data_IF_718663381815
#
_entry.id   IF_718663381815
#
_cell.length_a   1.000
_cell.length_b   1.000
_cell.length_c   1.000
_cell.angle_alpha   90.00
_cell.angle_beta   90.00
_cell.angle_gamma   90.00
#
_symmetry.space_group_name_H-M   'P 1'
#
loop_
_entity.id
_entity.type
_entity.pdbx_description
1 polymer ?
#
# COMPACT_ATOMS: atom_id res chain seq x y z
N UNK A 1 32.79 -2.90 9.07
CA UNK A 1 31.31 -2.96 9.23
C UNK A 1 31.15 -1.36 9.11
N UNK A 2 31.64 -0.61 10.10
CA UNK A 2 31.55 1.15 10.41
C UNK A 2 31.60 1.93 9.03
N UNK A 3 32.60 1.38 8.50
CA UNK A 3 33.26 2.23 7.32
C UNK A 3 32.34 1.96 6.54
N UNK A 4 31.92 0.44 6.07
CA UNK A 4 30.80 0.58 4.80
C UNK A 4 29.16 1.46 5.14
N UNK A 5 28.89 1.07 6.26
CA UNK A 5 27.90 1.72 6.42
C UNK A 5 27.66 3.55 6.39
N UNK A 6 28.97 3.89 6.30
CA UNK A 6 29.44 5.16 6.66
C UNK A 6 29.38 5.56 5.28
N UNK A 7 30.10 4.68 4.26
CA UNK A 7 30.12 4.76 3.11
C UNK A 7 28.94 4.84 1.98
N UNK A 8 27.78 3.98 2.46
CA UNK A 8 26.50 3.95 1.75
C UNK A 8 25.79 5.57 2.17
N UNK A 9 25.98 5.89 3.26
CA UNK A 9 25.60 6.34 4.07
C UNK A 9 25.93 8.03 3.23
N UNK A 10 27.39 8.14 2.91
CA UNK A 10 27.99 9.25 1.89
C UNK A 10 27.58 9.25 0.41
N UNK A 11 27.24 8.33 0.13
CA UNK A 11 26.87 7.99 -1.13
C UNK A 11 25.40 8.30 -1.28
N UNK A 12 24.53 8.06 -0.43
CA UNK A 12 23.02 8.21 -0.51
C UNK A 12 23.06 10.07 -0.44
N UNK A 13 24.15 10.75 0.15
CA UNK A 13 24.13 12.46 0.36
C UNK A 13 24.47 12.66 -0.65
N UNK A 14 25.65 12.38 -1.68
CA UNK A 14 26.17 12.38 -2.93
C UNK A 14 25.22 12.22 -3.88
N UNK A 15 24.19 11.30 -4.16
CA UNK A 15 23.38 11.30 -5.20
C UNK A 15 22.08 10.89 -4.60
N UNK A 16 21.15 12.03 -4.05
CA UNK A 16 20.32 12.42 -3.20
C UNK A 16 18.96 12.04 -4.20
N UNK A 17 19.35 12.20 -5.44
CA UNK A 17 17.78 12.36 -6.62
C UNK A 17 17.74 10.47 -6.25
N UNK A 18 19.07 10.15 -6.93
CA UNK A 18 19.48 8.27 -7.17
C UNK A 18 18.80 7.75 -6.39
N UNK A 19 19.29 8.15 -4.85
CA UNK A 19 18.98 7.57 -3.61
C UNK A 19 17.03 7.50 -3.34
N UNK A 20 16.79 8.66 -3.42
CA UNK A 20 15.13 8.50 -3.48
C UNK A 20 14.63 7.87 -4.16
N UNK A 21 14.87 7.37 -5.53
CA UNK A 21 14.19 6.49 -6.36
C UNK A 21 14.37 5.17 -6.15
N UNK A 22 16.11 4.93 -5.90
CA UNK A 22 16.32 3.54 -5.42
C UNK A 22 15.06 3.32 -3.95
N UNK A 23 15.19 4.08 -3.03
CA UNK A 23 15.14 3.98 -1.72
C UNK A 23 13.04 3.51 -2.29
N UNK A 24 12.23 4.12 -2.83
CA UNK A 24 11.31 3.92 -3.28
C UNK A 24 11.02 2.17 -4.43
N UNK A 25 11.89 2.33 -4.73
CA UNK A 25 11.97 0.72 -5.05
C UNK A 25 12.04 -0.27 -4.20
N UNK A 26 13.41 -0.14 -3.53
CA UNK A 26 13.21 -0.52 -2.10
C UNK A 26 11.95 -0.92 -0.82
N UNK A 27 11.63 0.30 -1.45
CA UNK A 27 10.19 0.52 -0.51
C UNK A 27 9.05 -0.44 -0.63
N UNK A 28 8.87 -0.34 -1.97
CA UNK A 28 7.76 -1.06 -2.46
C UNK A 28 8.15 -2.79 -2.35
N UNK A 29 9.16 -3.41 -2.48
CA UNK A 29 9.71 -4.93 -1.85
C UNK A 29 8.65 -5.27 -0.49
N UNK A 30 8.54 -4.02 0.49
CA UNK A 30 7.96 -4.42 1.50
C UNK A 30 6.39 -4.64 1.10
N UNK A 31 5.86 -4.55 -0.05
CA UNK A 31 4.62 -5.17 0.34
C UNK A 31 4.23 -6.51 -0.53
N UNK A 32 2.77 -7.27 -0.23
CA UNK A 32 2.73 -8.33 -0.83
C UNK A 32 3.16 -8.26 -2.46
N UNK A 33 3.56 -9.34 -3.45
CA UNK A 33 3.95 -10.84 -2.47
C UNK A 33 4.98 -10.81 -2.16
N UNK A 34 6.26 -10.01 -2.56
CA UNK A 34 7.83 -9.95 -1.52
C UNK A 34 7.57 -10.19 -0.05
N UNK A 35 6.72 -9.10 0.27
CA UNK A 35 6.26 -8.64 1.74
C UNK A 35 7.41 -8.73 2.67
N UNK A 36 8.73 -8.24 1.70
CA UNK A 36 10.31 -7.59 2.68
C UNK A 36 10.16 -6.55 3.08
N UNK A 37 8.88 -6.37 3.87
CA UNK A 37 8.98 -5.46 5.10
C UNK A 37 9.63 -5.12 6.10
N UNK A 38 10.84 -5.40 6.69
CA UNK A 38 11.80 -5.23 7.45
C UNK A 38 12.40 -3.97 6.51
N UNK A 39 13.08 -4.86 5.34
CA UNK A 39 13.97 -3.81 3.92
C UNK A 39 12.79 -2.59 3.56
N UNK A 40 11.56 -2.51 3.69
CA UNK A 40 10.90 -1.15 3.39
C UNK A 40 10.70 -0.57 4.09
N UNK A 41 10.24 -0.85 5.33
CA UNK A 41 10.65 -0.16 6.56
C UNK A 41 12.28 0.54 6.92
N UNK A 42 13.14 0.26 6.38
CA UNK A 42 14.72 0.61 6.71
C UNK A 42 14.73 1.33 5.31
N UNK A 43 13.94 1.60 4.41
CA UNK A 43 14.08 2.25 3.24
C UNK A 43 13.27 3.30 3.51
N UNK A 44 11.79 3.23 4.32
CA UNK A 44 11.35 4.56 5.35
C UNK A 44 12.22 5.50 5.72
N UNK A 45 12.97 4.65 6.77
CA UNK A 45 14.07 5.25 7.90
C UNK A 45 14.87 5.71 7.01
N UNK A 46 15.47 5.71 6.02
CA UNK A 46 16.48 6.15 4.91
C UNK A 46 15.70 7.28 4.52
N UNK A 47 14.54 7.30 3.71
CA UNK A 47 13.64 8.37 3.03
C UNK A 47 13.48 9.20 4.32
N UNK A 48 12.94 9.00 5.48
CA UNK A 48 12.92 10.23 6.87
C UNK A 48 14.56 10.84 6.70
N UNK A 49 15.93 9.87 6.54
CA UNK A 49 16.50 10.99 7.04
C UNK A 49 17.31 11.75 5.66
N UNK A 50 16.88 11.30 4.72
CA UNK A 50 17.01 11.94 3.56
C UNK A 50 16.31 13.32 3.46
N UNK A 51 15.15 13.26 3.56
CA UNK A 51 14.63 13.91 3.20
C UNK A 51 14.60 15.56 4.90
N UNK A 52 14.44 14.86 6.24
CA UNK A 52 15.29 15.75 6.86
C UNK A 52 16.28 16.39 6.37
N UNK A 53 17.62 15.50 5.82
CA UNK A 53 19.14 16.56 5.74
C UNK A 53 18.65 17.34 4.37
N UNK A 54 17.16 17.43 4.00
CA UNK A 54 17.41 18.27 2.53
C UNK A 54 17.80 19.85 2.72
N UNK A 55 17.82 20.67 2.28
CA UNK A 55 18.54 21.76 2.36
C UNK A 55 17.36 22.95 2.20
N UNK A 56 16.48 22.51 1.65
CA UNK A 56 15.27 23.35 1.55
C UNK A 56 13.88 22.61 0.58
N UNK A 57 13.00 22.96 1.28
CA UNK A 57 11.45 22.94 0.76
C UNK A 57 11.34 21.97 -0.53
N UNK A 58 11.69 22.82 -1.53
CA UNK A 58 11.71 22.46 -3.18
C UNK A 58 12.40 21.69 -2.77
N UNK A 59 13.86 21.09 -2.77
CA UNK A 59 14.33 19.80 -2.51
C UNK A 59 13.46 18.85 -1.79
N UNK A 60 13.49 18.95 -0.47
CA UNK A 60 12.63 18.07 0.04
C UNK A 60 11.30 17.40 -0.50
N UNK A 61 10.43 18.51 -1.15
CA UNK A 61 9.48 17.79 -2.06
C UNK A 61 9.63 16.78 -2.84
N UNK A 62 10.72 17.71 -4.44
CA UNK A 62 11.36 16.83 -5.50
C UNK A 62 11.79 15.16 -4.63
N UNK A 63 12.79 15.02 -3.77
CA UNK A 63 12.94 13.58 -3.21
C UNK A 63 11.49 12.96 -3.13
N UNK A 64 11.03 13.52 -1.82
CA UNK A 64 9.58 12.96 -1.84
C UNK A 64 8.75 12.64 -3.34
N UNK A 65 8.85 13.45 -3.92
CA UNK A 65 8.33 12.83 -5.02
C UNK A 65 8.61 12.41 -6.30
N UNK A 66 9.97 11.73 -6.16
CA UNK A 66 11.11 10.87 -6.83
C UNK A 66 10.84 9.45 -5.99
N UNK A 67 10.54 9.50 -4.85
CA UNK A 67 10.39 8.40 -4.20
C UNK A 67 8.95 7.92 -4.54
N UNK A 68 8.12 8.93 -4.21
CA UNK A 68 6.74 8.41 -4.47
C UNK A 68 6.47 7.36 -6.02
N UNK A 69 6.67 8.53 -6.89
CA UNK A 69 7.05 8.04 -8.58
C UNK A 69 7.52 6.39 -8.39
N UNK A 70 8.59 6.42 -8.20
CA UNK A 70 9.39 5.03 -8.04
C UNK A 70 8.38 4.13 -7.08
N UNK A 71 8.30 4.28 -5.58
CA UNK A 71 7.49 3.62 -5.43
C UNK A 71 5.98 2.57 -5.53
N UNK A 72 5.24 3.89 -6.41
CA UNK A 72 4.01 3.71 -6.68
C UNK A 72 4.22 3.07 -8.03
N UNK A 73 5.39 3.09 -9.08
CA UNK A 73 5.25 2.64 -9.91
C UNK A 73 5.31 1.08 -10.06
N UNK A 74 6.27 0.78 -8.63
CA UNK A 74 6.74 -0.83 -8.77
C UNK A 74 5.30 -1.32 -8.28
N UNK A 75 5.25 -0.50 -6.97
CA UNK A 75 3.81 -1.27 -6.39
C UNK A 75 2.79 -1.30 -7.39
N UNK A 76 2.43 -0.30 -8.32
CA UNK A 76 1.17 -0.77 -9.05
C UNK A 76 1.52 -1.54 -10.83
N UNK A 77 2.39 -1.95 -10.42
CA UNK A 77 2.78 -2.79 -11.98
C UNK A 77 2.65 -3.87 -12.41
N UNK A 78 1.10 -4.50 -11.74
CA UNK A 78 0.15 -5.09 -11.67
C UNK A 78 -1.01 -4.36 -12.43
N UNK A 79 -1.12 -3.12 -12.88
CA UNK A 79 -2.28 -2.46 -13.86
C UNK A 79 -1.45 -2.83 -15.28
N UNK A 80 -0.47 -2.62 -15.45
CA UNK A 80 0.13 -3.68 -16.83
C UNK A 80 -0.37 -4.59 -17.16
N UNK A 81 -0.60 -5.39 -16.65
CA UNK A 81 -0.74 -7.10 -16.38
C UNK A 81 -3.19 -7.00 -16.74
N UNK A 82 -3.63 -5.77 -16.45
CA UNK A 82 -5.05 -5.20 -16.54
C UNK A 82 -5.04 -5.19 -18.16
N UNK A 83 -4.15 -4.77 -18.62
CA UNK A 83 -4.23 -4.36 -20.25
C UNK A 83 -4.09 -5.31 -21.00
N UNK A 84 -3.34 -6.73 -20.74
CA UNK A 84 -3.54 -7.85 -21.44
C UNK A 84 -4.69 -8.32 -22.04
N UNK A 85 -5.80 -8.47 -20.81
CA UNK A 85 -7.05 -8.50 -20.85
C UNK A 85 -8.38 -7.84 -21.65
N UNK A 86 -7.48 -6.34 -22.20
CA UNK A 86 -8.47 -5.86 -22.86
C UNK A 86 -8.48 -5.84 -24.34
N UNK A 87 -9.16 -6.92 -25.08
CA UNK A 87 -8.97 -7.07 -26.48
C UNK A 87 -8.89 -5.43 -27.60
N UNK A 88 -8.59 -4.45 -26.95
CA UNK A 88 -8.58 -3.07 -28.15
C UNK A 88 -6.97 -2.42 -27.66
N UNK A 89 -6.82 -2.64 -26.50
CA UNK A 89 -5.51 -1.97 -26.53
C UNK A 89 -4.16 -2.46 -26.33
N UNK A 90 -3.15 -2.10 -27.04
CA UNK A 90 -1.61 -2.53 -27.12
C UNK A 90 -1.13 -2.84 -26.12
N UNK A 91 -0.94 -3.89 -25.51
CA UNK A 91 -0.29 -4.05 -24.01
C UNK A 91 0.80 -3.56 -23.23
N UNK A 92 2.12 -2.63 -24.60
CA UNK A 92 3.07 -1.84 -24.34
C UNK A 92 2.37 -0.05 -23.62
N UNK A 93 1.30 0.19 -24.10
CA UNK A 93 0.67 0.90 -23.92
C UNK A 93 0.12 0.88 -21.88
N UNK A 94 -0.07 -0.66 -21.48
CA UNK A 94 0.37 -0.75 -19.61
C UNK A 94 1.30 -0.10 -18.97
N UNK A 95 1.80 -0.87 -19.88
CA UNK A 95 3.92 -0.66 -18.97
C UNK A 95 4.23 0.96 -19.41
N UNK A 96 3.43 1.57 -19.77
CA UNK A 96 4.27 2.95 -20.40
C UNK A 96 2.53 3.98 -19.36
N UNK A 97 1.36 3.11 -19.25
CA UNK A 97 0.24 3.65 -18.41
C UNK A 97 0.52 4.02 -16.98
N UNK A 98 1.17 2.58 -16.47
CA UNK A 98 1.54 2.92 -14.74
C UNK A 98 2.52 3.80 -13.76
N UNK A 99 4.24 4.27 -14.62
CA UNK A 99 4.51 5.05 -14.47
C UNK A 99 4.12 6.69 -14.60
N UNK A 100 3.41 6.58 -15.54
CA UNK A 100 2.33 8.08 -15.85
C UNK A 100 1.19 8.08 -15.33
N UNK A 101 0.54 7.29 -14.82
CA UNK A 101 -0.52 7.36 -13.43
C UNK A 101 0.43 8.00 -12.23
N UNK A 102 1.53 7.10 -12.11
CA UNK A 102 2.40 7.42 -11.08
C UNK A 102 2.89 8.57 -10.94
N UNK A 103 2.97 9.82 -12.04
CA UNK A 103 2.97 11.18 -11.93
C UNK A 103 2.05 12.01 -11.23
N UNK A 104 0.43 11.29 -11.26
CA UNK A 104 -0.27 12.05 -10.58
C UNK A 104 0.08 11.77 -9.10
N UNK A 105 0.51 10.07 -8.96
CA UNK A 105 0.23 9.59 -7.47
C UNK A 105 1.23 10.18 -6.71
N UNK A 106 2.25 10.50 -7.23
CA UNK A 106 3.92 10.90 -6.83
C UNK A 106 3.31 12.38 -6.48
N UNK A 107 2.49 13.17 -6.54
CA UNK A 107 2.14 14.23 -5.46
C UNK A 107 2.13 14.28 -4.51
N UNK A 108 1.41 13.07 -3.57
CA UNK A 108 1.02 12.87 -2.51
C UNK A 108 2.25 12.71 -1.45
N UNK A 109 3.34 11.92 -2.25
CA UNK A 109 4.49 12.29 -1.18
C UNK A 109 5.47 12.99 -1.03
N UNK A 110 5.04 13.89 -2.33
CA UNK A 110 5.71 14.87 -2.55
C UNK A 110 5.12 16.50 -1.65
N UNK A 111 4.19 15.82 -1.44
CA UNK A 111 3.33 17.26 -1.09
C UNK A 111 3.51 17.28 0.96
N UNK A 112 3.55 15.75 0.92
CA UNK A 112 4.05 15.34 2.54
C UNK A 112 5.38 15.72 2.72
N UNK A 113 5.96 15.63 2.00
CA UNK A 113 7.75 15.86 2.67
C UNK A 113 7.68 17.40 2.26
N UNK A 114 7.08 18.15 1.71
CA UNK A 114 7.29 19.74 1.28
C UNK A 114 5.93 20.24 3.14
N UNK A 115 5.55 19.30 3.50
CA UNK A 115 4.71 19.86 4.57
C UNK A 115 5.44 19.65 5.88
N UNK A 116 6.17 18.75 6.05
CA UNK A 116 6.77 18.22 6.93
C UNK A 116 8.06 19.03 7.02
N UNK A 117 8.62 19.86 5.90
CA UNK A 117 10.27 20.24 5.92
C UNK A 117 9.70 22.08 6.09
N UNK A 118 8.43 22.34 6.03
CA UNK A 118 7.86 23.69 6.03
C UNK A 118 7.80 24.22 7.17
N UNK A 119 6.73 22.78 8.24
CA UNK A 119 6.50 22.50 9.49
C UNK A 119 7.66 22.85 10.59
N UNK A 120 8.70 21.46 9.94
CA UNK A 120 9.56 21.65 10.78
C UNK A 120 10.68 22.81 10.80
N UNK A 121 10.81 23.90 9.96
CA UNK A 121 11.56 24.86 9.86
C UNK A 121 11.03 25.99 10.77
N UNK A 122 9.64 25.93 11.06
CA UNK A 122 8.90 26.55 11.78
C UNK A 122 8.67 26.46 12.88
N UNK A 123 8.54 25.23 13.33
CA UNK A 123 8.57 24.71 15.04
C UNK A 123 10.00 24.75 15.59
N UNK A 124 11.01 24.29 14.83
CA UNK A 124 12.24 24.05 15.45
C UNK A 124 13.25 24.49 14.81
N UNK A 125 13.66 25.75 14.66
CA UNK A 125 14.52 26.11 12.99
C UNK A 125 16.25 25.62 13.71
N UNK A 126 16.54 25.95 14.43
CA UNK A 126 17.61 25.45 14.94
C UNK A 126 17.98 23.70 15.63
N UNK A 127 17.51 23.03 15.87
CA UNK A 127 17.65 21.71 16.35
C UNK A 127 16.19 20.97 16.36
N UNK A 128 15.44 20.93 15.39
CA UNK A 128 14.07 19.94 15.41
C UNK A 128 15.04 18.82 14.58
N UNK A 129 14.80 18.02 16.30
CA UNK A 129 15.08 16.40 15.69
C UNK A 129 14.83 15.52 14.97
N UNK A 130 15.13 14.50 14.05
CA UNK A 130 14.74 13.81 13.19
C UNK A 130 13.68 13.06 13.45
N UNK A 131 13.35 12.90 14.76
CA UNK A 131 11.74 12.82 15.20
C UNK A 131 10.42 13.42 15.38
N UNK A 132 11.17 14.99 15.64
CA UNK A 132 10.03 16.12 15.46
C UNK A 132 9.64 15.96 13.61
N UNK A 133 10.63 16.04 12.55
CA UNK A 133 10.55 15.80 11.55
C UNK A 133 9.96 14.51 10.86
N UNK A 134 10.17 13.73 11.48
CA UNK A 134 9.75 11.91 11.50
C UNK A 134 7.73 11.95 11.62
N UNK A 135 7.62 12.59 12.74
CA UNK A 135 6.18 12.54 13.09
C UNK A 135 5.45 13.68 12.16
N UNK A 136 5.95 14.96 11.99
CA UNK A 136 5.32 15.85 11.19
C UNK A 136 5.23 15.18 9.61
N UNK A 137 6.10 14.31 9.02
CA UNK A 137 6.12 14.05 7.84
C UNK A 137 4.96 12.51 8.00
N UNK A 138 4.94 12.02 8.93
CA UNK A 138 3.59 10.88 9.26
C UNK A 138 2.26 11.60 9.34
N UNK A 139 2.34 12.50 10.14
CA UNK A 139 0.93 13.25 9.93
C UNK A 139 0.57 13.93 8.48
N UNK A 140 1.53 14.47 8.05
CA UNK A 140 1.00 14.70 6.35
C UNK A 140 1.12 14.06 5.76
N UNK A 141 1.94 12.91 5.74
CA UNK A 141 1.65 11.40 4.71
C UNK A 141 0.22 10.95 5.20
N UNK A 142 -0.50 10.96 6.50
CA UNK A 142 -1.37 10.53 6.48
C UNK A 142 -2.99 11.27 5.45
N UNK A 143 -2.84 12.51 5.87
CA UNK A 143 -3.57 13.73 5.41
C UNK A 143 -3.33 13.78 3.48
N UNK A 144 -2.05 13.55 3.23
CA UNK A 144 -2.29 13.64 1.25
C UNK A 144 -2.72 12.25 1.34
N UNK A 145 -2.35 10.74 2.47
CA UNK A 145 -2.94 9.32 1.79
C UNK A 145 -4.58 9.99 1.58
N UNK A 146 -5.37 10.86 2.51
CA UNK A 146 -6.43 10.55 2.89
C UNK A 146 -6.85 11.39 1.53
N UNK A 147 -6.20 12.54 1.20
CA UNK A 147 -6.97 13.03 -0.12
C UNK A 147 -6.44 12.31 -0.99
N UNK A 148 -5.65 11.64 -1.46
CA UNK A 148 -5.41 10.47 -2.40
C UNK A 148 -6.86 9.59 -2.67
N UNK A 149 -7.18 9.41 -1.43
CA UNK A 149 -8.73 8.26 -1.78
C UNK A 149 -9.64 8.76 -2.03
N UNK A 150 -10.08 10.22 -1.99
CA UNK A 150 -11.05 10.70 -3.03
C UNK A 150 -10.82 12.37 -3.79
N UNK A 151 -9.70 12.53 -4.62
CA UNK A 151 -9.24 13.33 -5.29
C UNK A 151 -9.70 12.99 -6.08
N UNK A 152 -10.03 12.96 -7.67
CA UNK A 152 -10.30 12.82 -9.05
C UNK A 152 -10.99 11.28 -8.87
N UNK A 153 -12.12 11.14 -7.94
CA UNK A 153 -12.59 9.91 -7.76
C UNK A 153 -12.10 8.96 -7.15
N UNK A 154 -10.48 9.17 -6.61
CA UNK A 154 -9.97 8.76 -5.45
C UNK A 154 -8.90 7.26 -6.23
N UNK A 155 -7.75 7.78 -5.86
CA UNK A 155 -7.11 6.25 -5.40
C UNK A 155 -6.52 5.70 -4.92
N UNK A 156 -6.95 5.05 -3.81
CA UNK A 156 -6.13 4.92 -2.10
C UNK A 156 -5.03 3.88 -2.27
N UNK A 157 -5.03 3.35 -3.37
CA UNK A 157 -3.78 2.14 -3.69
C UNK A 157 -2.57 2.38 -3.57
N UNK A 158 -1.75 2.11 -3.44
CA UNK A 158 -1.51 1.06 -2.22
C UNK A 158 -1.37 1.84 -0.97
N UNK A 159 -1.78 2.14 -0.14
CA UNK A 159 -1.54 2.49 1.37
C UNK A 159 -0.34 1.82 2.11
N UNK A 160 0.50 2.99 2.30
CA UNK A 160 2.19 2.83 3.05
C UNK A 160 1.64 1.46 4.17
N UNK A 161 0.74 1.69 4.96
CA UNK A 161 0.41 0.41 6.01
C UNK A 161 0.47 -0.79 5.04
N UNK A 162 0.05 -0.89 3.85
CA UNK A 162 -0.01 -2.48 3.68
C UNK A 162 1.09 -3.01 3.99
N UNK A 163 2.68 -2.53 4.40
CA UNK A 163 3.25 -3.11 4.65
C UNK A 163 3.82 -3.87 6.07
N UNK A 164 2.67 -3.32 7.23
CA UNK A 164 2.77 -3.62 8.46
C UNK A 164 1.49 -4.28 8.67
N UNK A 165 0.45 -5.39 7.41
CA UNK A 165 0.18 -6.21 7.27
C UNK A 165 1.03 -7.67 7.76
N UNK A 166 0.38 -8.59 8.23
CA UNK A 166 0.96 -10.38 8.01
C UNK A 166 0.33 -10.64 7.09
N UNK A 167 0.58 -12.12 6.97
CA UNK A 167 0.50 -13.10 5.98
C UNK A 167 -1.05 -13.57 6.44
N UNK A 168 -1.51 -14.63 5.65
CA UNK A 168 -2.90 -15.20 5.44
C UNK A 168 -3.44 -15.20 6.62
N UNK A 169 -2.42 -16.26 7.36
CA UNK A 169 -2.39 -16.71 8.85
C UNK A 169 -2.97 -16.05 9.77
N UNK A 170 -2.08 -14.94 9.96
CA UNK A 170 -1.98 -13.58 11.00
C UNK A 170 -1.73 -12.58 10.34
N UNK A 171 -2.89 -11.56 11.30
CA UNK A 171 -3.21 -10.23 11.11
C UNK A 171 -1.63 -9.26 10.97
N UNK A 172 -0.60 -9.54 11.36
CA UNK A 172 0.23 -8.52 11.57
C UNK A 172 -0.16 -7.64 12.23
N UNK A 173 0.30 -6.79 12.45
CA UNK A 173 -0.35 -5.10 12.74
C UNK A 173 -1.56 -4.06 12.19
N UNK A 174 -2.10 -5.25 11.51
CA UNK A 174 -3.27 -5.23 10.52
C UNK A 174 -4.75 -5.06 12.06
N UNK A 175 -3.94 -5.80 13.00
CA UNK A 175 -5.32 -5.94 14.29
C UNK A 175 -5.33 -4.82 15.22
N UNK A 176 -4.73 -3.80 14.73
CA UNK A 176 -4.68 -2.05 14.91
C UNK A 176 -5.73 -0.94 14.15
N UNK A 177 -5.96 -1.34 12.99
CA UNK A 177 -6.79 -1.05 11.85
C UNK A 177 -8.31 -0.61 12.61
N UNK A 178 -8.81 -1.21 13.40
CA UNK A 178 -10.05 -0.92 14.35
C UNK A 178 -10.04 -0.05 15.01
N UNK A 179 -8.96 0.69 15.30
CA UNK A 179 -8.89 1.66 16.33
C UNK A 179 -7.81 2.64 15.42
N UNK A 180 -7.42 2.41 14.52
CA UNK A 180 -6.12 3.55 13.54
C UNK A 180 -6.65 3.87 12.25
N UNK A 181 -7.52 2.84 11.62
CA UNK A 181 -8.08 3.10 10.49
C UNK A 181 -6.10 2.76 9.80
N UNK A 182 -6.44 3.02 8.37
CA UNK A 182 -5.95 2.80 7.12
C UNK A 182 -4.57 3.51 7.52
N UNK A 183 -5.24 4.64 7.29
CA UNK A 183 -3.87 6.12 7.03
C UNK A 183 -2.98 6.57 7.87
N UNK A 184 -3.70 6.03 9.70
CA UNK A 184 -2.86 6.44 10.68
C UNK A 184 -1.70 4.80 10.75
N UNK A 185 -1.94 3.96 10.05
CA UNK A 185 -1.16 2.52 10.02
C UNK A 185 -0.15 2.91 9.19
N UNK A 186 -0.09 3.59 8.07
CA UNK A 186 0.46 3.97 7.00
C UNK A 186 1.68 5.01 7.72
N UNK A 187 0.76 6.35 8.78
CA UNK A 187 1.77 7.22 9.34
C UNK A 187 2.32 5.96 10.28
N UNK A 188 2.40 5.31 10.88
CA UNK A 188 2.85 4.36 11.96
C UNK A 188 4.03 3.67 11.19
N UNK A 189 3.94 3.35 10.07
CA UNK A 189 5.04 2.69 9.42
C UNK A 189 6.26 4.13 8.92
N UNK A 190 5.96 5.27 8.62
CA UNK A 190 6.24 6.26 8.98
C UNK A 190 7.48 6.34 10.58
N UNK A 191 6.44 6.70 11.31
CA UNK A 191 6.86 6.46 12.51
C UNK A 191 8.11 5.65 12.91
N UNK A 192 7.92 4.66 12.45
CA UNK A 192 8.91 3.26 12.82
C UNK A 192 9.96 3.73 12.00
N UNK A 193 10.31 4.27 11.03
CA UNK A 193 11.33 4.68 10.31
C UNK A 193 12.06 5.49 11.01
N UNK A 194 11.04 6.19 11.18
CA UNK A 194 11.70 8.04 11.98
C UNK A 194 12.71 7.12 13.76
N UNK A 195 11.73 6.90 14.20
CA UNK A 195 12.21 5.68 15.88
C UNK A 195 13.87 4.88 14.98
N UNK A 196 13.71 4.28 13.57
CA UNK A 196 14.93 3.83 13.46
C UNK A 196 15.91 4.47 12.98
N UNK A 197 15.70 6.14 12.68
CA UNK A 197 16.96 6.52 12.69
C UNK A 197 17.31 7.66 13.86
N UNK A 198 16.25 7.52 15.13
CA UNK A 198 16.86 8.50 15.99
C UNK A 198 17.52 7.28 17.15
N UNK A 199 17.23 5.90 16.79
CA UNK A 199 17.87 4.84 17.58
C UNK A 199 19.48 5.21 17.15
N UNK A 200 19.86 5.23 15.52
CA UNK A 200 21.02 5.06 14.97
C UNK A 200 21.66 6.53 15.33
N UNK A 201 20.91 7.40 15.31
CA UNK A 201 21.40 9.09 16.06
C UNK A 201 22.03 9.07 16.88
N UNK A 202 21.66 8.54 18.02
CA UNK A 202 21.47 9.06 19.76
C UNK A 202 22.44 7.95 20.12
N UNK A 203 22.66 6.42 19.58
CA UNK A 203 23.09 5.16 19.61
C UNK A 203 22.26 4.70 20.72
N UNK A 204 21.23 4.69 20.90
CA UNK A 204 20.11 4.26 21.99
C UNK A 204 20.19 2.73 21.81
N UNK A 205 21.12 1.90 23.00
CA UNK A 205 20.93 0.63 22.99
C UNK A 205 19.66 -0.32 23.47
N UNK A 206 18.58 0.75 24.16
CA UNK A 206 17.63 0.48 24.65
C UNK A 206 16.59 0.03 23.48
N UNK A 207 16.34 1.59 22.70
CA UNK A 207 15.52 1.67 21.55
C UNK A 207 15.73 0.72 20.62
N UNK A 208 17.09 0.00 19.86
CA UNK A 208 17.53 -0.34 19.58
C UNK A 208 17.24 -2.11 19.91
N UNK A 209 16.70 -2.40 20.91
CA UNK A 209 15.90 -3.68 21.37
C UNK A 209 14.63 -3.54 21.29
N UNK A 210 14.39 -2.65 21.57
CA UNK A 210 12.55 -2.33 22.55
C UNK A 210 11.49 -2.08 20.74
N UNK A 211 12.13 -1.17 19.85
CA UNK A 211 11.67 -0.81 18.63
C UNK A 211 11.53 -2.10 18.00
N UNK A 212 12.63 -2.71 17.39
CA UNK A 212 12.27 -3.93 16.62
C UNK A 212 11.84 -4.82 17.37
N UNK A 213 11.93 -5.21 18.56
CA UNK A 213 11.55 -6.41 19.94
C UNK A 213 9.73 -6.24 19.62
N UNK A 214 9.62 -4.26 19.73
CA UNK A 214 7.77 -4.44 19.55
C UNK A 214 7.29 -4.53 18.36
N UNK A 215 7.95 -4.10 17.57
CA UNK A 215 7.36 -4.71 15.66
C UNK A 215 7.30 -6.10 15.43
N UNK A 216 8.67 -6.86 15.81
CA UNK A 216 8.49 -7.97 15.87
C UNK A 216 6.86 -8.96 16.57
N UNK A 217 6.88 -7.99 17.96
CA UNK A 217 6.02 -8.86 18.55
C UNK A 217 4.54 -8.46 17.92
N UNK A 218 4.11 -7.23 17.37
CA UNK A 218 3.41 -6.52 16.82
C UNK A 218 2.80 -7.44 15.45
N UNK A 219 3.63 -7.76 14.99
CA UNK A 219 3.87 -8.69 13.33
C UNK A 219 3.72 -10.10 13.85
N UNK A 220 4.20 -10.72 14.73
CA UNK A 220 4.15 -12.26 14.96
C UNK A 220 2.93 -12.76 15.98
N UNK A 221 2.77 -11.52 17.43
CA UNK A 221 1.91 -12.26 18.36
C UNK A 221 0.82 -11.58 18.31
N UNK A 222 0.46 -10.55 17.84
CA UNK A 222 -0.74 -9.57 17.85
C UNK A 222 -1.94 -10.39 18.86
N UNK A 223 -1.99 -9.75 20.02
CA UNK A 223 -3.03 -10.79 20.55
C UNK A 223 -4.34 -9.99 20.15
N UNK A 224 -4.60 -8.62 19.72
CA UNK A 224 -5.62 -7.87 19.59
C UNK A 224 -6.35 -8.99 18.25
N UNK A 225 -5.30 -9.11 17.46
CA UNK A 225 -5.93 -10.56 16.55
C UNK A 225 -7.66 -11.56 17.14
N UNK A 226 -6.72 -11.72 18.27
CA UNK A 226 -7.78 -12.79 19.04
C UNK A 226 -9.65 -13.10 19.36
N UNK A 227 -10.12 -11.45 19.18
CA UNK A 227 -11.57 -11.26 19.26
C UNK A 227 -11.92 -10.68 17.97
N UNK A 228 -11.59 -11.18 16.87
CA UNK A 228 -11.95 -10.66 15.63
C UNK A 228 -13.25 -11.64 14.61
N UNK A 229 -13.59 -12.69 15.49
CA UNK A 229 -14.42 -13.93 15.10
C UNK A 229 -14.76 -14.40 16.45
N UNK A 230 -15.98 -13.92 16.38
CA UNK A 230 -16.63 -15.34 17.43
C UNK A 230 -17.21 -16.35 15.97
N UNK A 231 -17.38 -17.43 16.38
CA UNK A 231 -18.00 -18.70 15.95
C UNK A 231 -19.36 -18.40 15.55
N UNK A 232 -19.60 -17.87 14.17
CA UNK A 232 -21.06 -17.21 13.42
C UNK A 232 -21.11 -18.91 13.04
N UNK A 233 -22.47 -19.29 13.82
CA UNK A 233 -23.28 -20.57 13.31
C UNK A 233 -23.54 -20.19 12.01
N UNK A 234 -23.63 -19.44 11.05
CA UNK A 234 -24.07 -19.05 9.75
C UNK A 234 -22.73 -19.39 8.80
N UNK A 235 -23.90 -20.79 8.31
CA UNK A 235 -22.85 -21.55 7.44
C UNK A 235 -23.13 -20.60 5.97
N UNK A 236 -22.41 -20.32 4.90
CA UNK A 236 -22.13 -19.80 3.63
C UNK A 236 -21.25 -21.36 3.03
N UNK A 237 -21.70 -20.83 1.39
CA UNK A 237 -20.88 -20.91 0.46
C UNK A 237 -19.97 -20.28 -0.58
N UNK A 238 -19.42 -19.87 -0.26
CA UNK A 238 -18.98 -18.72 -1.38
C UNK A 238 -18.34 -19.70 -2.57
N UNK A 239 -19.11 -19.47 -4.01
CA UNK A 239 -18.69 -20.32 -5.49
C UNK A 239 -18.01 -19.41 -6.17
N UNK A 240 -16.60 -20.16 -7.10
CA UNK A 240 -15.70 -19.86 -7.57
C UNK A 240 -15.59 -20.21 -8.83
N UNK A 241 -16.22 -19.91 -9.82
CA UNK A 241 -16.65 -20.93 -11.40
C UNK A 241 -15.40 -20.71 -12.15
N UNK A 242 -14.71 -19.81 -11.86
CA UNK A 242 -12.73 -19.74 -12.43
C UNK A 242 -13.26 -19.40 -13.92
N UNK A 243 -14.25 -18.80 -14.13
CA UNK A 243 -14.05 -18.39 -15.89
C UNK A 243 -13.49 -17.80 -16.22
N UNK A 244 -12.50 -17.86 -17.27
CA UNK A 244 -11.66 -17.25 -18.04
C UNK A 244 -11.96 -15.56 -18.31
N UNK A 245 -11.01 -14.72 -17.98
CA UNK A 245 -11.44 -13.14 -18.81
C UNK A 245 -11.67 -13.34 -19.91
N UNK A 246 -11.71 -13.73 -21.48
CA UNK A 246 -11.71 -13.67 -22.66
C UNK A 246 -13.29 -14.50 -22.72
N UNK A 247 -13.80 -14.94 -21.98
CA UNK A 247 -14.32 -16.35 -21.96
C UNK A 247 -15.87 -15.36 -21.20
N UNK A 248 -15.63 -14.20 -20.62
CA UNK A 248 -16.83 -13.53 -19.30
C UNK A 248 -17.81 -12.98 -20.29
N UNK A 249 -17.17 -12.32 -21.21
CA UNK A 249 -17.78 -11.73 -22.27
C UNK A 249 -18.62 -12.11 -23.15
N UNK A 250 -18.17 -13.71 -23.68
CA UNK A 250 -18.82 -14.32 -24.52
C UNK A 250 -19.93 -14.82 -24.53
N UNK A 251 -21.35 -14.00 -25.30
CA UNK A 251 -22.25 -14.30 -25.11
C UNK A 251 -22.87 -15.88 -25.58
N UNK A 252 -22.16 -16.87 -27.14
CA UNK A 252 -22.22 -18.27 -26.25
C UNK A 252 -21.89 -19.10 -25.50
N UNK A 253 -21.55 -18.50 -24.49
CA UNK A 253 -20.92 -19.28 -23.00
C UNK A 253 -21.82 -19.11 -21.83
N UNK A 254 -22.73 -17.71 -21.96
CA UNK A 254 -23.29 -17.30 -20.88
C UNK A 254 -24.33 -18.66 -20.47
N UNK A 255 -24.79 -19.47 -21.34
CA UNK A 255 -25.76 -20.86 -20.41
C UNK A 255 -25.13 -21.54 -19.80
N UNK A 256 -23.72 -22.04 -20.30
CA UNK A 256 -22.38 -23.01 -19.57
C UNK A 256 -22.59 -22.35 -18.50
N UNK A 257 -21.48 -21.33 -18.52
CA UNK A 257 -21.29 -20.24 -17.10
C UNK A 257 -22.36 -20.40 -15.57
N UNK A 258 -24.13 -19.82 -16.28
CA UNK A 258 -24.78 -20.18 -15.50
C UNK A 258 -25.23 -21.41 -15.00
N UNK A 259 -24.95 -22.57 -15.93
CA UNK A 259 -24.93 -24.43 -15.55
C UNK A 259 -23.53 -24.47 -14.80
N UNK A 260 -22.73 -23.49 -14.54
CA UNK A 260 -21.67 -24.13 -13.53
C UNK A 260 -21.31 -23.60 -12.52
N UNK A 261 -21.93 -22.37 -12.00
CA UNK A 261 -22.56 -21.66 -10.67
C UNK A 261 -23.03 -22.59 -10.60
N UNK A 262 -24.29 -23.42 -11.27
CA UNK A 262 -25.55 -23.64 -10.66
C UNK A 262 -25.14 -24.68 -10.01
N UNK A 263 -24.70 -25.70 -10.88
CA UNK A 263 -24.09 -27.38 -10.72
C UNK A 263 -23.02 -26.74 -9.18
N UNK A 264 -22.36 -25.91 -9.34
CA UNK A 264 -21.22 -25.69 -8.12
C UNK A 264 -22.37 -25.11 -6.85
N UNK A 265 -23.24 -24.76 -7.03
CA UNK A 265 -24.41 -24.30 -5.84
C UNK A 265 -25.02 -25.49 -5.36
N UNK A 266 -24.82 -26.35 -5.67
CA UNK A 266 -25.80 -27.84 -5.44
C UNK A 266 -25.17 -28.54 -4.28
N UNK A 267 -23.78 -28.89 -3.72
CA UNK A 267 -23.27 -29.56 -2.79
C UNK A 267 -23.60 -28.87 -1.71
N UNK A 268 -24.43 -29.81 -0.78
CA UNK A 268 -24.35 -29.08 0.72
C UNK A 268 -25.59 -28.01 0.94
N UNK A 269 -26.60 -28.51 -0.10
CA UNK A 269 -28.20 -27.38 -0.18
C UNK A 269 -29.42 -28.44 0.78
N UNK A 270 -28.63 -29.44 1.45
CA UNK A 270 -29.73 -30.23 2.51
C UNK A 270 -29.80 -29.25 3.82
N UNK A 271 -28.51 -28.03 4.16
CA UNK A 271 -28.29 -27.15 5.03
C UNK A 271 -28.74 -25.79 4.66
N UNK A 272 -29.75 -25.04 5.47
CA UNK A 272 -29.74 -23.48 5.05
C UNK A 272 -28.38 -22.77 5.32
N UNK A 273 -28.07 -22.26 4.45
CA UNK A 273 -26.87 -21.31 4.00
C UNK A 273 -27.38 -20.02 3.59
N UNK A 274 -26.46 -19.38 3.31
CA UNK A 274 -25.80 -18.12 2.51
C UNK A 274 -25.07 -18.53 1.13
N UNK A 275 -25.55 -18.26 -0.07
CA UNK A 275 -25.05 -18.20 -1.22
C UNK A 275 -24.28 -16.96 -1.94
N UNK A 276 -22.84 -16.98 -1.87
CA UNK A 276 -22.47 -15.87 -2.74
C UNK A 276 -21.93 -16.69 -3.72
N UNK A 277 -22.75 -15.62 -4.95
CA UNK A 277 -21.94 -15.93 -6.18
C UNK A 277 -21.09 -14.76 -6.98
N UNK A 278 -19.94 -14.73 -7.76
CA UNK A 278 -19.12 -13.40 -8.03
C UNK A 278 -19.52 -12.31 -8.78
N UNK A 279 -19.16 -11.13 -8.78
CA UNK A 279 -19.69 -9.66 -9.31
C UNK A 279 -19.91 -10.65 -11.15
N UNK A 280 -20.88 -10.13 -11.22
CA UNK A 280 -21.27 -10.21 -12.88
C UNK A 280 -21.44 -11.64 -13.13
N UNK A 281 -21.86 -12.89 -12.40
CA UNK A 281 -22.03 -14.04 -12.48
C UNK A 281 -23.29 -14.21 -13.25
N UNK A 282 -24.32 -13.29 -13.92
CA UNK A 282 -25.49 -13.57 -14.74
C UNK A 282 -24.69 -12.36 -15.30
N UNK A 283 -24.80 -12.43 -16.56
CA UNK A 283 -24.78 -11.62 -18.13
C UNK A 283 -25.95 -11.20 -18.31
N UNK A 284 -27.26 -11.41 -17.84
CA UNK A 284 -28.73 -10.79 -17.80
C UNK A 284 -28.93 -9.90 -16.97
N UNK A 285 -29.96 -8.93 -17.45
CA UNK A 285 -30.71 -7.92 -16.73
C UNK A 285 -31.60 -8.73 -15.71
N UNK A 286 -31.24 -8.35 -14.27
CA UNK A 286 -32.60 -8.91 -13.63
C UNK A 286 -33.49 -8.56 -13.68
N UNK A 287 -33.57 -7.17 -14.01
CA UNK A 287 -35.21 -6.55 -13.99
C UNK A 287 -35.29 -5.65 -15.61
N UNK A 288 -36.57 -5.77 -15.88
CA UNK A 288 -37.14 -5.02 -17.49
C UNK A 288 -37.23 -3.38 -16.95
N UNK A 289 -36.70 -2.91 -18.33
CA UNK A 289 -36.24 -1.46 -18.13
C UNK A 289 -35.78 -0.55 -18.38
N UNK A 290 -33.83 -1.20 -17.88
CA UNK A 290 -32.86 -0.91 -18.18
C UNK A 290 -32.93 0.34 -19.50
N UNK A 291 -32.05 1.17 -18.91
CA UNK A 291 -31.69 2.29 -20.47
C UNK A 291 -31.13 2.03 -21.35
N UNK A 292 -31.61 1.13 -22.60
CA UNK A 292 -31.01 0.44 -23.71
C UNK A 292 -29.75 1.32 -24.10
N UNK A 293 -29.73 2.87 -24.13
CA UNK A 293 -28.73 3.55 -24.30
C UNK A 293 -27.05 3.26 -23.84
N UNK A 294 -27.47 2.78 -22.58
CA UNK A 294 -26.20 2.37 -21.73
C UNK A 294 -25.66 0.93 -21.55
N UNK A 295 -26.12 -0.03 -22.82
CA UNK A 295 -26.06 -1.18 -22.44
C UNK A 295 -26.01 -2.07 -23.79
N UNK A 296 -26.52 -1.13 -24.73
CA UNK A 296 -26.46 -1.38 -26.20
C UNK A 296 -25.07 -1.24 -27.05
#
# INVERSE_FOLDING_TARGET
MKDRVRAVADFAQARPTLSALALGLVSACGFPPLHLWPLGLAALAALVWLLHAAPDWRTASWRGYLFGWAHLTLANNWIATAFTHQAKMPEFLGWLAVPLLCVYLAVYPGLAALAAHLATRRLAPTEAGVAVFGSLFAAAWILTEWVRSWAFTGYPWPPLGLMLLGTWDRPGMAAMLPWLGTYALSGLAILIGAGLVWIVRHRSTIGAVLLPGGILFGMIFSPLAAGAGGDSDIRYALIQPLIPQDEINDGSKFEEQFQRIARLTRPGNDQARVVFWPESAIPDYLEDGYPQRYYA
#
